data_IF_337035709849
#
_entry.id   IF_337035709849
#
_cell.length_a   1.000
_cell.length_b   1.000
_cell.length_c   1.000
_cell.angle_alpha   90.00
_cell.angle_beta   90.00
_cell.angle_gamma   90.00
#
_symmetry.space_group_name_H-M   'P 1'
#
loop_
_entity.id
_entity.type
_entity.pdbx_description
1 polymer ?
#
# COMPACT_ATOMS: atom_id res chain seq x y z
N UNK A 1 -7.96 16.78 -3.82
CA UNK A 1 -7.64 15.31 -3.89
C UNK A 1 -7.25 14.93 -5.94
N UNK A 2 -6.32 14.02 -6.17
CA UNK A 2 -6.48 13.62 -7.20
C UNK A 2 -7.58 13.25 -7.83
N UNK A 3 -8.36 14.06 -9.00
CA UNK A 3 -9.48 13.63 -9.27
C UNK A 3 -9.41 12.39 -10.23
N UNK A 4 -8.64 11.80 -10.59
CA UNK A 4 -8.61 10.70 -11.53
C UNK A 4 -8.03 9.28 -10.46
N UNK A 5 -8.69 7.95 -10.54
CA UNK A 5 -8.36 6.70 -10.42
C UNK A 5 -7.07 6.33 -10.88
N UNK A 6 -6.45 5.18 -10.90
CA UNK A 6 -5.38 4.61 -11.03
C UNK A 6 -6.42 3.92 -12.53
N UNK A 7 -7.30 3.13 -12.07
CA UNK A 7 -7.83 2.84 -13.36
C UNK A 7 -8.19 3.68 -14.60
N UNK A 8 -8.35 5.05 -14.04
CA UNK A 8 -8.72 5.56 -15.38
C UNK A 8 -7.80 6.51 -15.77
N UNK A 9 -6.49 7.19 -14.71
CA UNK A 9 -4.65 7.27 -15.27
C UNK A 9 -4.56 6.33 -15.90
N UNK A 10 -4.69 4.96 -16.06
CA UNK A 10 -3.81 4.29 -17.02
C UNK A 10 -4.24 4.38 -18.28
N UNK A 11 -6.06 4.00 -18.01
CA UNK A 11 -6.77 4.54 -19.44
C UNK A 11 -6.47 5.44 -20.38
N UNK A 12 -6.44 6.65 -19.21
CA UNK A 12 -5.51 7.64 -20.20
C UNK A 12 -4.70 7.93 -20.99
N UNK A 13 -3.42 7.12 -20.79
CA UNK A 13 -2.03 6.97 -20.94
C UNK A 13 -1.92 6.74 -22.34
N UNK A 14 -3.14 5.64 -23.17
CA UNK A 14 -3.60 5.00 -23.91
C UNK A 14 -3.61 5.83 -25.14
N UNK A 15 -3.88 7.39 -24.78
CA UNK A 15 -4.36 8.61 -25.91
C UNK A 15 -2.24 8.78 -26.19
N UNK A 16 -1.51 8.32 -25.87
CA UNK A 16 0.23 8.82 -25.92
C UNK A 16 0.46 7.22 -26.73
N UNK A 17 -0.22 6.70 -27.03
CA UNK A 17 0.14 4.76 -27.23
C UNK A 17 0.68 4.23 -26.11
N UNK A 18 0.86 4.95 -24.87
CA UNK A 18 0.96 4.36 -24.07
C UNK A 18 0.34 3.68 -22.50
N UNK A 19 0.89 2.25 -22.00
CA UNK A 19 1.81 1.49 -21.94
C UNK A 19 2.38 0.21 -22.61
N UNK A 20 1.40 0.19 -22.79
CA UNK A 20 1.01 -1.61 -23.32
C UNK A 20 1.92 -2.17 -24.45
N UNK A 21 2.37 -1.03 -24.99
CA UNK A 21 3.54 -1.23 -26.56
C UNK A 21 4.65 -1.55 -25.61
N UNK A 22 5.11 -1.03 -24.07
CA UNK A 22 6.50 -0.28 -23.57
C UNK A 22 6.89 -1.66 -23.31
N UNK A 23 8.40 -1.87 -23.82
CA UNK A 23 9.31 -3.28 -23.15
C UNK A 23 8.82 -3.53 -21.54
N UNK A 24 9.72 -2.01 -20.85
CA UNK A 24 9.48 -1.82 -19.26
C UNK A 24 8.52 -1.75 -18.72
N UNK A 25 7.36 -1.28 -19.23
CA UNK A 25 5.82 -1.89 -18.44
C UNK A 25 5.93 -3.22 -18.76
N UNK A 26 5.77 -3.98 -20.24
CA UNK A 26 5.39 -5.46 -20.10
C UNK A 26 5.90 -5.98 -18.93
N UNK A 27 7.82 -5.63 -19.11
CA UNK A 27 8.19 -6.69 -17.78
C UNK A 27 7.96 -6.74 -16.65
N UNK A 28 7.28 -5.26 -16.37
CA UNK A 28 6.45 -5.00 -14.76
C UNK A 28 5.12 -5.79 -14.81
N UNK A 29 4.12 -5.91 -16.01
CA UNK A 29 3.07 -6.54 -16.10
C UNK A 29 3.04 -7.64 -16.23
N UNK A 30 3.90 -8.33 -17.17
CA UNK A 30 3.86 -9.66 -17.75
C UNK A 30 2.86 -9.55 -18.96
N UNK A 31 2.17 -8.80 -19.54
CA UNK A 31 1.24 -8.11 -20.21
C UNK A 31 1.83 -7.87 -21.81
N UNK A 32 1.76 -9.02 -22.84
CA UNK A 32 3.23 -8.23 -24.03
C UNK A 32 2.16 -7.61 -25.30
N UNK A 33 1.07 -6.99 -24.63
CA UNK A 33 -0.10 -5.98 -25.33
C UNK A 33 -0.83 -5.76 -24.85
N UNK A 34 -1.83 -4.78 -25.52
CA UNK A 34 -3.21 -4.16 -25.15
C UNK A 34 -3.37 -5.25 -24.82
N UNK A 35 -4.32 -4.97 -23.53
CA UNK A 35 -5.03 -6.34 -22.89
C UNK A 35 -6.39 -6.68 -24.11
N UNK A 36 -6.97 -5.66 -24.74
CA UNK A 36 -8.19 -5.81 -25.54
C UNK A 36 -7.77 -6.29 -26.73
N UNK A 37 -6.76 -6.86 -26.74
CA UNK A 37 -6.36 -7.65 -28.34
C UNK A 37 -7.00 -8.87 -28.44
N UNK A 38 -7.66 -9.18 -29.80
CA UNK A 38 -7.71 -10.13 -30.27
C UNK A 38 -7.40 -10.79 -30.86
N UNK A 39 -7.33 -12.30 -31.32
CA UNK A 39 -6.80 -13.10 -32.73
C UNK A 39 -7.73 -12.81 -33.71
N UNK A 40 -7.52 -12.37 -34.76
CA UNK A 40 -8.04 -12.64 -36.09
C UNK A 40 -9.44 -13.62 -36.60
N UNK A 41 -10.90 -13.38 -36.54
CA UNK A 41 -11.76 -14.50 -36.50
C UNK A 41 -11.89 -15.31 -35.54
N UNK A 42 -11.14 -15.05 -34.40
CA UNK A 42 -11.28 -15.73 -33.46
C UNK A 42 -12.67 -15.82 -32.56
N UNK A 43 -13.54 -16.82 -31.99
CA UNK A 43 -15.05 -17.39 -31.58
C UNK A 43 -15.02 -16.06 -30.73
N UNK A 44 -16.05 -15.55 -30.56
CA UNK A 44 -16.33 -14.68 -29.61
C UNK A 44 -16.37 -14.79 -27.91
N UNK A 45 -16.45 -16.18 -27.86
CA UNK A 45 -16.97 -16.79 -26.57
C UNK A 45 -15.48 -17.76 -25.78
N UNK A 46 -14.38 -17.53 -27.16
CA UNK A 46 -13.07 -18.07 -26.67
C UNK A 46 -12.22 -17.40 -25.81
N UNK A 47 -11.29 -17.22 -24.80
CA UNK A 47 -10.43 -16.87 -24.05
C UNK A 47 -9.51 -15.70 -25.25
N UNK A 48 -9.48 -14.16 -24.35
CA UNK A 48 -8.99 -13.36 -25.43
C UNK A 48 -7.49 -13.70 -24.94
N UNK A 49 -6.57 -13.21 -25.75
CA UNK A 49 -5.48 -13.21 -26.23
C UNK A 49 -4.45 -12.52 -25.00
N UNK A 50 -4.51 -11.91 -24.29
CA UNK A 50 -3.35 -11.38 -23.31
C UNK A 50 -4.27 -11.03 -21.92
N UNK A 51 -5.91 -11.39 -21.94
CA UNK A 51 -6.19 -11.83 -20.35
C UNK A 51 -7.16 -12.68 -20.58
N UNK A 52 -6.36 -13.56 -20.50
CA UNK A 52 -7.31 -15.27 -20.46
C UNK A 52 -9.03 -15.22 -19.63
N UNK A 53 -9.03 -14.55 -18.75
CA UNK A 53 -10.31 -13.83 -18.24
C UNK A 53 -11.06 -13.45 -18.77
N UNK A 54 -11.22 -12.80 -20.09
CA UNK A 54 -12.22 -12.16 -20.91
C UNK A 54 -12.24 -12.87 -21.97
N UNK A 55 -13.12 -12.97 -22.61
CA UNK A 55 -13.58 -13.56 -23.72
C UNK A 55 -13.47 -12.48 -24.83
N UNK A 56 -13.36 -13.11 -26.13
CA UNK A 56 -12.72 -11.83 -27.27
C UNK A 56 -14.25 -11.02 -27.60
N UNK A 57 -15.37 -11.61 -27.17
CA UNK A 57 -16.63 -10.22 -27.08
C UNK A 57 -16.15 -9.09 -25.71
N UNK A 58 -15.64 -9.60 -25.12
CA UNK A 58 -15.24 -8.54 -23.86
C UNK A 58 -14.17 -7.84 -24.11
N UNK A 59 -13.21 -8.69 -24.46
CA UNK A 59 -12.54 -8.07 -25.19
C UNK A 59 -12.40 -6.11 -26.43
N UNK A 60 -13.33 -7.14 -27.20
CA UNK A 60 -13.84 -6.27 -28.56
C UNK A 60 -14.71 -5.15 -27.56
N UNK A 61 -15.43 -5.08 -26.47
CA UNK A 61 -16.40 -4.03 -25.68
C UNK A 61 -15.60 -3.40 -24.80
N UNK A 62 -14.12 -3.74 -24.42
CA UNK A 62 -13.15 -3.03 -24.16
C UNK A 62 -12.69 -1.71 -24.88
N UNK A 63 -12.28 -2.54 -26.20
CA UNK A 63 -11.50 -2.29 -26.83
C UNK A 63 -11.96 -0.71 -28.13
N UNK A 64 -13.77 -1.05 -27.78
CA UNK A 64 -14.60 -0.13 -28.69
C UNK A 64 -14.79 1.03 -27.63
N UNK A 65 -15.17 0.63 -26.15
CA UNK A 65 -15.02 1.67 -25.14
C UNK A 65 -13.68 2.13 -24.61
N UNK A 66 -12.58 2.12 -25.42
CA UNK A 66 -11.35 2.55 -24.64
C UNK A 66 -11.36 3.65 -26.35
N UNK A 67 -11.50 3.32 -27.44
CA UNK A 67 -11.56 4.05 -28.77
C UNK A 67 -12.47 5.40 -28.05
N UNK A 68 -13.76 4.88 -27.77
CA UNK A 68 -14.49 6.17 -27.20
C UNK A 68 -13.86 7.09 -26.23
N UNK A 69 -13.25 6.92 -25.08
CA UNK A 69 -12.62 7.31 -24.20
C UNK A 69 -11.59 8.24 -24.70
N UNK A 70 -10.84 8.03 -25.79
CA UNK A 70 -9.75 8.18 -26.26
C UNK A 70 -10.25 9.73 -27.43
N UNK A 71 -11.43 8.99 -28.41
CA UNK A 71 -12.39 10.14 -28.99
C UNK A 71 -12.71 11.14 -28.13
N UNK A 72 -12.89 11.50 -26.90
CA UNK A 72 -13.82 12.35 -26.13
C UNK A 72 -12.20 13.63 -25.77
N UNK A 73 -12.85 15.29 -25.73
CA UNK A 73 -12.00 15.77 -24.83
C UNK A 73 -11.07 15.55 -24.19
N UNK A 74 -9.54 15.77 -23.64
CA UNK A 74 -9.41 15.55 -22.27
C UNK A 74 -10.13 15.19 -21.48
N UNK A 75 -10.34 16.73 -21.19
CA UNK A 75 -11.29 17.38 -19.67
C UNK A 75 -12.88 16.38 -19.70
N UNK A 76 -13.12 15.89 -20.89
CA UNK A 76 -14.26 14.95 -20.70
C UNK A 76 -14.17 13.58 -20.33
N UNK A 77 -12.73 12.93 -20.62
CA UNK A 77 -12.40 11.25 -20.14
C UNK A 77 -12.69 10.96 -19.14
N UNK A 78 -12.49 11.90 -18.12
CA UNK A 78 -12.33 11.71 -16.45
C UNK A 78 -13.88 11.37 -16.01
N UNK A 79 -14.87 12.20 -16.24
CA UNK A 79 -15.83 12.17 -16.10
C UNK A 79 -16.69 11.11 -16.30
N UNK A 80 -16.33 10.77 -17.97
CA UNK A 80 -16.86 9.39 -17.93
C UNK A 80 -16.58 8.11 -17.94
N UNK A 81 -15.38 8.41 -17.52
CA UNK A 81 -14.85 6.65 -17.24
C UNK A 81 -15.13 6.95 -15.82
N UNK A 82 -15.45 8.07 -15.11
CA UNK A 82 -16.47 7.40 -13.48
C UNK A 82 -17.72 7.68 -13.59
N UNK A 83 -18.43 6.95 -14.44
CA UNK A 83 -19.76 7.34 -14.90
C UNK A 83 -19.73 5.90 -14.39
N UNK A 84 -20.90 6.34 -13.24
CA UNK A 84 -21.88 4.59 -12.75
C UNK A 84 -23.16 4.70 -13.40
N UNK A 85 -23.35 4.57 -14.99
CA UNK A 85 -24.82 4.82 -15.04
C UNK A 85 -25.01 3.10 -16.10
N UNK A 86 -25.87 2.27 -16.18
CA UNK A 86 -26.28 1.42 -17.17
C UNK A 86 -26.23 2.31 -18.38
N UNK A 87 -25.75 2.14 -18.88
CA UNK A 87 -25.24 2.23 -20.55
C UNK A 87 -24.62 1.43 -20.89
N UNK A 88 -24.57 2.08 -22.82
CA UNK A 88 -23.79 0.76 -23.51
C UNK A 88 -22.46 0.00 -23.33
N UNK A 89 -21.65 1.06 -22.37
CA UNK A 89 -20.38 0.98 -22.11
C UNK A 89 -20.28 0.47 -21.07
N UNK A 90 -21.37 0.40 -20.08
CA UNK A 90 -21.34 -0.23 -18.59
C UNK A 90 -20.30 -1.12 -18.44
N UNK A 91 -20.79 -2.38 -19.04
CA UNK A 91 -20.09 -3.92 -19.28
C UNK A 91 -18.61 -3.68 -19.34
N UNK A 92 -18.13 -2.83 -20.26
CA UNK A 92 -16.50 -2.63 -20.75
C UNK A 92 -16.19 -1.95 -19.46
N UNK A 93 -16.58 -0.68 -18.64
CA UNK A 93 -16.43 -0.03 -17.64
C UNK A 93 -15.80 -1.09 -16.41
N UNK A 94 -16.88 -1.93 -16.24
CA UNK A 94 -17.09 -2.44 -15.18
C UNK A 94 -15.48 -3.83 -15.40
N UNK A 95 -15.28 -4.53 -16.59
CA UNK A 95 -14.73 -5.47 -17.14
C UNK A 95 -12.94 -4.45 -16.97
N UNK A 96 -13.34 -3.55 -17.71
CA UNK A 96 -11.92 -2.69 -17.10
C UNK A 96 -11.21 -2.76 -15.90
N UNK A 97 -12.49 -1.82 -14.50
CA UNK A 97 -12.12 -1.88 -13.53
C UNK A 97 -11.53 -3.31 -12.31
N UNK A 98 -12.44 -4.18 -12.87
CA UNK A 98 -12.07 -5.33 -12.28
C UNK A 98 -10.84 -5.84 -12.87
N UNK A 99 -9.89 -5.95 -13.71
CA UNK A 99 -8.85 -5.92 -14.36
C UNK A 99 -7.97 -5.52 -13.74
N UNK A 100 -7.95 -4.57 -13.88
CA UNK A 100 -6.89 -3.51 -13.13
C UNK A 100 -6.79 -3.87 -11.67
N UNK A 101 -8.16 -3.52 -11.06
CA UNK A 101 -8.40 -4.02 -9.61
C UNK A 101 -7.39 -5.41 -9.15
N UNK A 102 -7.79 -6.46 -9.65
CA UNK A 102 -7.12 -7.70 -9.49
C UNK A 102 -5.42 -7.77 -10.03
N UNK A 103 -5.29 -7.15 -10.91
CA UNK A 103 -4.23 -7.12 -11.15
C UNK A 103 -2.84 -5.90 -10.62
N UNK A 104 -3.41 -4.97 -10.07
CA UNK A 104 -2.43 -4.09 -9.70
C UNK A 104 -1.57 -4.36 -8.96
N UNK A 105 -2.37 -4.84 -7.87
CA UNK A 105 -1.43 -5.46 -6.22
C UNK A 105 -0.34 -6.06 -6.88
N UNK A 106 -0.40 -7.05 -8.23
CA UNK A 106 1.02 -8.17 -8.56
C UNK A 106 1.57 -7.19 -9.10
N UNK A 107 1.50 -6.03 -10.02
CA UNK A 107 2.68 -5.38 -10.68
C UNK A 107 3.53 -4.92 -9.91
N UNK A 108 3.44 -4.60 -8.74
CA UNK A 108 4.57 -4.18 -7.64
C UNK A 108 4.78 -2.43 -7.85
N UNK A 109 3.68 -1.96 -8.58
CA UNK A 109 3.92 -0.37 -8.88
C UNK A 109 3.82 0.42 -7.64
N UNK A 110 4.06 -0.01 -6.29
CA UNK A 110 3.90 0.25 -5.14
C UNK A 110 4.96 0.00 -4.88
N UNK A 111 5.59 -0.93 -4.97
CA UNK A 111 7.42 -0.78 -4.32
C UNK A 111 7.96 0.04 -5.45
N UNK A 112 7.71 -0.16 -6.64
CA UNK A 112 8.17 0.87 -7.46
C UNK A 112 8.37 2.50 -6.69
N UNK A 113 7.51 2.97 -6.93
CA UNK A 113 7.01 4.18 -5.86
C UNK A 113 7.77 4.58 -4.88
N UNK A 114 7.64 3.62 -3.99
CA UNK A 114 8.33 3.38 -2.59
C UNK A 114 9.91 3.75 -3.15
N UNK A 115 10.56 2.96 -4.09
CA UNK A 115 11.87 2.83 -4.15
C UNK A 115 12.73 4.03 -4.02
N UNK A 116 11.49 4.54 -5.58
CA UNK A 116 11.47 6.26 -6.03
C UNK A 116 11.90 7.53 -4.71
N UNK A 117 10.68 7.19 -3.93
CA UNK A 117 10.58 7.99 -3.00
C UNK A 117 11.50 7.90 -2.00
N UNK A 118 12.31 6.79 -1.50
CA UNK A 118 13.16 6.56 -0.97
C UNK A 118 14.12 7.27 -1.08
N UNK A 119 14.67 7.11 -2.43
CA UNK A 119 16.02 7.51 -3.19
C UNK A 119 16.29 8.96 -3.30
N UNK A 120 14.50 9.57 -3.26
CA UNK A 120 14.80 11.22 -3.08
C UNK A 120 14.76 11.80 -1.71
N UNK A 121 15.02 10.62 -0.48
CA UNK A 121 15.00 11.23 0.86
C UNK A 121 13.56 11.46 0.88
N UNK A 122 12.36 10.86 0.09
CA UNK A 122 10.76 11.53 0.22
C UNK A 122 10.35 10.29 0.86
N UNK A 123 11.05 9.14 1.32
CA UNK A 123 10.36 8.33 2.33
C UNK A 123 9.14 8.49 3.30
N UNK A 124 8.05 7.91 3.27
CA UNK A 124 7.47 8.53 4.59
C UNK A 124 8.08 8.55 6.10
N UNK A 125 8.64 7.03 6.08
CA UNK A 125 9.59 7.16 7.90
C UNK A 125 10.63 8.56 7.88
N UNK A 126 11.29 8.63 6.60
CA UNK A 126 12.40 9.70 6.15
C UNK A 126 11.99 10.77 6.72
N UNK A 127 10.58 11.42 6.47
CA UNK A 127 9.88 12.87 6.25
C UNK A 127 9.67 12.72 7.27
N UNK A 128 8.79 11.94 8.38
CA UNK A 128 8.59 12.29 9.44
C UNK A 128 9.64 12.27 10.48
N UNK A 129 10.78 11.81 10.52
CA UNK A 129 12.00 11.81 11.46
C UNK A 129 12.61 13.09 11.17
N UNK A 130 12.76 13.64 9.83
CA UNK A 130 13.37 14.76 9.37
C UNK A 130 12.71 16.27 9.56
N UNK A 131 11.24 16.05 9.92
CA UNK A 131 10.32 17.04 9.78
C UNK A 131 10.30 17.24 11.38
N UNK A 132 10.50 16.32 12.09
CA UNK A 132 10.31 16.13 13.63
C UNK A 132 8.79 16.16 14.07
N UNK A 133 7.65 15.33 13.38
CA UNK A 133 6.55 15.57 12.77
C UNK A 133 5.86 14.13 13.19
N UNK A 134 4.38 13.44 13.27
CA UNK A 134 3.56 12.51 13.68
C UNK A 134 2.66 12.62 12.29
N UNK A 135 3.26 13.54 11.42
CA UNK A 135 1.93 13.82 10.61
C UNK A 135 2.82 13.88 8.83
N UNK A 136 2.37 12.93 7.96
CA UNK A 136 2.67 13.60 6.87
C UNK A 136 2.41 15.07 5.85
N UNK A 137 3.44 15.75 5.43
CA UNK A 137 2.74 16.60 4.88
C UNK A 137 2.09 16.82 3.82
N UNK A 138 1.40 17.40 2.94
CA UNK A 138 0.43 17.25 1.55
C UNK A 138 1.48 16.92 0.39
N UNK A 139 0.79 16.91 -1.08
CA UNK A 139 1.91 16.43 -1.78
C UNK A 139 2.58 17.15 -2.11
N UNK A 140 2.07 18.71 -2.13
CA UNK A 140 3.46 19.98 -2.91
C UNK A 140 4.04 20.21 -1.86
N UNK A 141 4.09 20.73 -0.25
CA UNK A 141 5.16 20.78 0.92
C UNK A 141 6.00 19.33 0.51
N UNK A 142 5.44 18.29 0.81
CA UNK A 142 6.24 17.09 0.34
C UNK A 142 7.13 16.71 -0.69
N UNK A 143 7.07 17.73 -1.74
CA UNK A 143 7.83 18.07 -3.26
C UNK A 143 7.70 16.53 -3.41
N UNK A 144 6.50 15.55 -3.53
CA UNK A 144 6.81 14.42 -4.30
C UNK A 144 6.65 14.38 -5.61
N UNK A 145 6.52 15.46 -6.07
CA UNK A 145 6.26 15.61 -7.66
C UNK A 145 7.90 16.04 -8.42
N UNK A 146 8.97 16.29 -7.29
CA UNK A 146 10.59 15.78 -8.06
C UNK A 146 10.39 14.22 -8.72
N UNK A 147 9.92 13.50 -8.15
CA UNK A 147 10.24 12.00 -7.97
C UNK A 147 9.26 11.87 -9.72
N UNK A 148 8.68 12.74 -10.22
CA UNK A 148 8.35 12.27 -11.44
C UNK A 148 9.15 11.90 -13.07
N UNK A 149 10.39 12.39 -12.70
CA UNK A 149 11.38 11.85 -13.84
C UNK A 149 11.05 10.80 -13.43
N UNK A 150 12.09 10.24 -12.58
CA UNK A 150 12.63 8.73 -12.11
C UNK A 150 11.56 7.88 -11.99
N UNK A 151 10.27 7.94 -11.13
CA UNK A 151 9.13 7.37 -11.54
C UNK A 151 9.22 6.45 -13.10
N UNK A 152 9.01 7.94 -14.18
CA UNK A 152 8.58 7.80 -15.57
C UNK A 152 9.28 6.91 -16.45
N UNK A 153 10.91 7.08 -15.90
CA UNK A 153 12.03 6.19 -16.48
C UNK A 153 11.70 4.53 -15.76
N UNK A 154 11.46 4.59 -14.93
CA UNK A 154 11.86 3.26 -13.86
C UNK A 154 10.21 2.55 -14.64
N UNK A 155 8.93 3.26 -14.92
CA UNK A 155 7.60 2.75 -15.28
C UNK A 155 7.90 2.53 -16.74
N UNK A 156 8.70 3.61 -17.84
CA UNK A 156 8.66 3.33 -19.43
C UNK A 156 9.80 3.54 -19.82
N UNK A 157 10.63 3.14 -19.06
CA UNK A 157 12.07 3.28 -19.93
C UNK A 157 12.25 4.85 -20.62
N UNK A 158 12.72 4.51 -21.95
CA UNK A 158 12.91 5.89 -22.41
C UNK A 158 11.74 6.53 -23.39
N UNK A 159 10.30 5.06 -23.70
CA UNK A 159 9.27 5.61 -24.00
C UNK A 159 8.85 6.70 -23.42
N UNK A 160 8.91 7.32 -22.33
CA UNK A 160 8.69 8.10 -21.54
C UNK A 160 8.71 9.56 -22.31
N UNK A 161 9.59 9.53 -22.91
CA UNK A 161 10.19 10.59 -23.34
C UNK A 161 9.97 11.50 -24.84
N UNK A 162 9.97 12.48 -25.37
CA UNK A 162 8.92 13.01 -26.34
C UNK A 162 10.50 12.91 -27.63
N UNK A 163 10.69 11.61 -28.46
CA UNK A 163 11.61 11.68 -29.77
C UNK A 163 12.98 11.16 -28.84
N UNK A 164 14.00 12.11 -29.37
CA UNK A 164 15.88 11.65 -28.75
C UNK A 164 15.59 12.77 -27.31
N UNK A 165 14.98 13.59 -27.26
CA UNK A 165 14.86 14.81 -25.98
C UNK A 165 14.54 14.10 -24.37
N UNK A 166 14.71 14.89 -23.52
CA UNK A 166 15.16 14.74 -21.89
C UNK A 166 13.68 15.33 -21.25
N UNK A 167 12.71 15.49 -22.52
CA UNK A 167 11.36 15.94 -22.38
C UNK A 167 10.36 14.63 -21.51
N UNK A 168 9.68 14.81 -20.92
CA UNK A 168 8.65 14.13 -20.61
C UNK A 168 6.95 14.09 -21.42
N UNK A 169 6.64 13.17 -22.08
CA UNK A 169 5.30 13.17 -22.74
C UNK A 169 4.26 13.50 -21.84
N UNK A 170 3.68 14.96 -21.95
CA UNK A 170 2.51 14.99 -21.20
C UNK A 170 1.57 13.77 -20.02
N UNK A 171 0.72 13.16 -21.31
CA UNK A 171 0.20 12.09 -20.32
C UNK A 171 1.17 11.38 -19.67
N UNK A 172 2.06 11.37 -20.12
CA UNK A 172 3.23 10.60 -18.38
C UNK A 172 3.24 10.85 -17.18
N UNK A 173 3.63 12.83 -17.67
CA UNK A 173 3.63 13.62 -16.41
C UNK A 173 2.61 13.41 -15.61
N UNK A 174 1.12 13.77 -16.04
CA UNK A 174 -0.38 13.70 -15.50
C UNK A 174 -0.11 12.01 -15.08
N UNK A 175 0.01 10.86 -15.93
CA UNK A 175 -0.04 10.22 -15.13
C UNK A 175 0.58 9.82 -13.59
N UNK A 176 2.12 9.98 -13.51
CA UNK A 176 3.19 9.88 -12.46
C UNK A 176 2.51 10.49 -11.60
N UNK A 177 2.30 11.58 -11.67
CA UNK A 177 1.63 12.98 -10.57
C UNK A 177 0.12 12.39 -9.95
N UNK A 178 -0.37 11.72 -11.10
CA UNK A 178 -1.48 10.94 -10.52
C UNK A 178 -1.49 9.75 -9.14
N UNK A 179 -0.24 8.85 -9.75
CA UNK A 179 0.07 7.87 -8.77
C UNK A 179 0.59 8.32 -7.74
N UNK A 180 1.83 9.28 -7.62
CA UNK A 180 2.12 9.34 -6.87
C UNK A 180 1.48 10.37 -5.98
N UNK A 181 0.63 11.07 -6.17
CA UNK A 181 -0.99 11.74 -5.19
C UNK A 181 -1.68 10.60 -4.36
N UNK A 182 -1.91 9.61 -5.57
CA UNK A 182 -2.99 8.28 -4.84
C UNK A 182 -1.89 7.74 -3.81
N UNK A 183 -0.66 7.14 -3.85
CA UNK A 183 0.59 6.84 -2.87
C UNK A 183 0.70 7.25 -2.06
N UNK A 184 0.84 9.06 -1.83
CA UNK A 184 0.96 9.56 -0.91
C UNK A 184 0.16 9.81 0.46
N UNK A 185 -1.63 10.10 -0.18
CA UNK A 185 -2.31 10.15 0.07
C UNK A 185 -2.51 8.93 0.65
N UNK A 186 -2.20 7.43 0.48
CA UNK A 186 -2.43 6.20 0.95
C UNK A 186 -1.71 6.06 2.14
N UNK A 187 -0.59 6.44 2.30
CA UNK A 187 0.62 7.15 3.24
C UNK A 187 0.42 7.96 4.36
N UNK A 188 -0.30 9.18 3.76
CA UNK A 188 -0.89 10.32 4.89
C UNK A 188 -2.20 9.48 5.50
N UNK A 189 -2.77 8.29 4.82
CA UNK A 189 -4.02 7.78 6.03
C UNK A 189 -3.23 7.05 6.61
N UNK A 190 -2.67 5.98 6.41
CA UNK A 190 -2.02 5.01 6.80
C UNK A 190 -1.16 5.39 8.20
N UNK A 191 0.00 6.37 8.88
CA UNK A 191 0.45 7.09 9.32
C UNK A 191 -0.86 7.73 10.34
N UNK A 192 -2.04 8.55 9.91
CA UNK A 192 -2.56 9.08 10.85
C UNK A 192 -3.16 8.06 11.22
N UNK A 193 -4.02 6.66 10.89
CA UNK A 193 -4.30 5.51 11.70
C UNK A 193 -2.90 4.98 12.92
N UNK A 194 -1.96 4.94 12.33
CA UNK A 194 -1.04 4.20 13.56
C UNK A 194 -0.18 5.40 14.09
N UNK A 195 -0.72 6.23 13.91
CA UNK A 195 -0.80 7.10 15.17
C UNK A 195 -2.20 7.74 16.57
N UNK A 196 -3.08 7.60 15.55
CA UNK A 196 -4.05 6.55 16.61
C UNK A 196 -4.28 5.49 17.17
N UNK A 197 -3.66 5.01 16.67
CA UNK A 197 -3.61 3.38 17.07
C UNK A 197 -2.12 3.38 18.19
N UNK A 198 -0.97 4.05 17.90
CA UNK A 198 -0.42 4.47 19.18
C UNK A 198 -0.87 4.84 20.18
N UNK A 199 -1.82 5.93 20.48
CA UNK A 199 -2.34 6.81 21.42
C UNK A 199 -3.45 5.88 22.16
N UNK A 200 -4.21 5.21 21.10
CA UNK A 200 -5.33 4.28 22.07
C UNK A 200 -4.43 2.79 22.75
N UNK A 201 -3.55 2.63 22.08
CA UNK A 201 -2.53 1.53 22.51
C UNK A 201 -1.96 1.34 23.80
N UNK A 202 -1.43 2.97 23.79
CA UNK A 202 -0.65 3.73 25.04
C UNK A 202 -1.48 3.89 26.37
N UNK A 203 -3.10 4.44 26.20
CA UNK A 203 -3.96 4.31 27.32
C UNK A 203 -4.34 2.90 27.83
N UNK A 204 -4.54 1.86 26.78
CA UNK A 204 -5.09 0.73 27.17
C UNK A 204 -3.88 0.21 27.95
N UNK A 205 -2.51 0.21 27.23
CA UNK A 205 -1.17 -0.15 28.10
C UNK A 205 -1.42 -0.11 29.31
N UNK A 206 -1.31 1.58 29.59
CA UNK A 206 -1.34 2.07 31.04
C UNK A 206 -2.61 1.46 31.93
N UNK A 207 -3.40 1.91 31.56
CA UNK A 207 -4.40 1.24 32.41
C UNK A 207 -4.71 0.24 32.98
N UNK A 208 -4.00 -1.05 31.81
CA UNK A 208 -4.54 -2.26 31.98
C UNK A 208 -2.33 -2.65 33.35
N UNK A 209 -1.73 -1.63 32.78
CA UNK A 209 -0.21 -1.67 33.72
C UNK A 209 -1.21 -1.33 35.02
N UNK A 210 -1.51 -0.19 35.27
CA UNK A 210 -2.23 0.32 36.72
C UNK A 210 -3.05 -1.04 37.78
N UNK A 211 -3.72 -1.56 36.68
CA UNK A 211 -4.42 -2.71 36.88
C UNK A 211 -3.76 -4.21 37.58
N UNK A 212 -2.51 -3.79 36.66
CA UNK A 212 -1.56 -5.22 36.55
C UNK A 212 -0.84 -4.77 38.44
N UNK A 213 -0.78 -3.56 38.46
CA UNK A 213 0.15 -3.27 39.78
C UNK A 213 -0.78 -2.69 40.63
N UNK A 214 -2.23 -3.04 40.89
CA UNK A 214 -3.01 -2.99 41.98
C UNK A 214 -2.64 -4.17 43.27
N UNK A 215 -2.82 -3.33 44.33
CA UNK A 215 -2.35 -4.53 45.08
C UNK A 215 -3.83 -5.52 45.98
N UNK A 216 -3.44 -6.77 45.45
CA UNK A 216 -4.54 -7.80 45.80
C UNK A 216 -5.10 -8.60 44.40
N UNK A 217 -4.63 -8.43 43.23
CA UNK A 217 -4.90 -8.32 42.06
C UNK A 217 -3.69 -9.95 41.82
N UNK A 218 -4.90 -11.07 41.73
CA UNK A 218 -4.30 -12.41 41.25
C UNK A 218 -4.43 -12.28 39.44
N UNK A 219 -3.31 -12.36 38.98
CA UNK A 219 -3.11 -12.25 37.63
C UNK A 219 -3.24 -13.52 37.07
N UNK A 220 -4.34 -14.07 35.84
CA UNK A 220 -4.16 -15.32 35.22
C UNK A 220 -2.87 -15.16 34.17
N UNK A 221 -2.17 -16.44 34.14
CA UNK A 221 -1.05 -16.30 32.73
C UNK A 221 -1.86 -15.98 31.53
N UNK A 222 -3.21 -16.12 31.16
CA UNK A 222 -3.87 -15.70 29.66
C UNK A 222 -3.38 -14.35 29.88
N UNK A 223 -4.27 -13.69 31.28
CA UNK A 223 -4.28 -11.91 30.82
C UNK A 223 -2.73 -11.22 30.82
N UNK A 224 -1.39 -11.84 31.21
CA UNK A 224 -0.58 -11.73 31.30
C UNK A 224 -0.06 -11.45 29.90
N UNK A 225 -0.28 -12.97 29.12
CA UNK A 225 0.11 -13.33 27.92
C UNK A 225 -0.65 -12.12 26.96
N UNK A 226 -1.84 -12.04 27.21
CA UNK A 226 -2.59 -11.21 25.95
C UNK A 226 -1.99 -9.21 26.53
N UNK A 227 -1.50 -9.17 27.07
CA UNK A 227 -0.91 -7.55 27.83
C UNK A 227 0.23 -7.89 27.26
N UNK A 228 1.42 -8.66 27.55
CA UNK A 228 2.83 -8.84 26.13
C UNK A 228 2.42 -9.06 24.56
N UNK A 229 1.58 -9.29 24.42
CA UNK A 229 1.10 -9.27 22.95
C UNK A 229 1.02 -7.79 22.46
N UNK A 230 0.28 -7.12 23.31
CA UNK A 230 0.18 -5.40 23.25
C UNK A 230 0.88 -4.55 23.50
N UNK A 231 1.82 -5.14 24.33
CA UNK A 231 3.08 -4.51 24.49
C UNK A 231 4.02 -4.88 23.71
N UNK A 232 3.76 -6.02 22.65
CA UNK A 232 4.56 -6.15 21.49
C UNK A 232 4.13 -5.50 19.98
N UNK A 233 3.02 -4.91 19.86
CA UNK A 233 2.23 -4.34 19.06
C UNK A 233 2.56 -2.74 19.07
N UNK A 234 2.93 -2.49 20.25
CA UNK A 234 3.09 -0.99 20.80
C UNK A 234 4.39 -1.19 20.28
N UNK A 235 5.11 -1.69 20.55
CA UNK A 235 6.63 -1.34 20.47
C UNK A 235 6.69 -2.06 18.97
N UNK A 236 6.56 -2.56 18.23
CA UNK A 236 6.75 -2.00 16.63
C UNK A 236 6.47 -1.25 16.05
N UNK A 237 5.33 -0.38 16.56
CA UNK A 237 4.51 0.88 15.78
C UNK A 237 6.19 1.74 16.60
N UNK A 238 6.26 1.82 17.82
CA UNK A 238 7.31 3.04 18.29
C UNK A 238 9.12 2.80 17.41
N UNK A 239 9.04 1.78 17.45
CA UNK A 239 10.23 1.13 16.36
C UNK A 239 10.04 1.69 14.97
N UNK A 240 8.73 1.78 14.15
CA UNK A 240 8.35 2.25 12.83
C UNK A 240 9.07 3.95 12.67
N UNK A 241 8.43 4.70 13.67
CA UNK A 241 8.24 5.51 14.08
C UNK A 241 9.17 6.23 14.66
N UNK A 242 10.11 5.60 15.03
CA UNK A 242 11.27 6.21 15.75
C UNK A 242 11.30 7.11 16.73
N UNK A 243 9.97 6.59 17.79
CA UNK A 243 9.78 6.99 18.95
C UNK A 243 10.42 6.05 19.71
N UNK A 244 11.98 6.86 20.33
CA UNK A 244 12.52 6.23 21.37
C UNK A 244 11.82 6.28 22.73
N UNK A 245 11.63 7.85 23.32
CA UNK A 245 11.18 8.06 24.52
C UNK A 245 9.65 7.12 24.95
N UNK A 246 9.29 6.60 24.13
CA UNK A 246 7.92 5.73 24.40
C UNK A 246 8.23 4.42 24.46
N UNK A 247 9.32 4.25 23.44
CA UNK A 247 9.70 3.16 23.09
C UNK A 247 10.40 2.30 24.17
N UNK A 248 11.24 3.11 25.17
CA UNK A 248 12.03 2.98 26.37
C UNK A 248 11.20 2.30 27.68
N UNK A 249 10.07 3.40 27.45
CA UNK A 249 9.05 2.95 28.53
C UNK A 249 8.49 1.36 28.21
N UNK A 250 7.66 1.06 27.03
CA UNK A 250 7.22 -0.39 26.92
C UNK A 250 7.79 -1.20 26.91
N UNK A 251 9.58 -0.89 26.54
CA UNK A 251 9.89 -2.38 26.61
C UNK A 251 10.37 -2.61 28.58
N UNK A 252 10.65 -1.47 29.26
CA UNK A 252 10.82 -1.75 30.70
C UNK A 252 9.22 -2.28 31.24
N UNK A 253 7.71 -2.07 30.96
CA UNK A 253 6.35 -3.08 31.31
C UNK A 253 6.39 -4.52 30.54
N UNK A 254 7.30 -4.59 29.26
CA UNK A 254 7.05 -5.98 28.55
C UNK A 254 8.41 -6.82 29.68
N UNK A 255 9.86 -6.31 29.85
CA UNK A 255 10.58 -7.22 30.72
C UNK A 255 9.81 -7.31 31.89
N UNK A 256 9.18 -6.38 32.46
CA UNK A 256 8.44 -6.90 34.40
C UNK A 256 7.31 -7.85 33.83
N UNK A 257 6.93 -7.73 32.60
CA UNK A 257 5.54 -8.82 32.49
C UNK A 257 6.39 -10.06 32.07
N UNK A 258 7.23 -10.30 31.80
CA UNK A 258 8.11 -11.43 30.97
C UNK A 258 8.49 -11.95 32.42
N UNK A 259 9.28 -11.25 33.65
CA UNK A 259 9.55 -11.82 34.79
C UNK A 259 7.97 -12.26 35.66
N UNK A 260 7.01 -11.72 35.69
CA UNK A 260 5.77 -12.35 36.36
C UNK A 260 5.26 -13.18 35.85
N UNK A 261 4.87 -13.43 34.27
CA UNK A 261 5.10 -14.56 33.57
C UNK A 261 5.75 -16.06 34.12
N UNK A 262 6.70 -15.55 34.26
CA UNK A 262 8.21 -16.50 34.81
C UNK A 262 7.13 -16.84 36.52
N UNK A 263 7.09 -16.19 37.24
CA UNK A 263 6.89 -16.17 38.86
C UNK A 263 5.60 -16.82 38.62
N UNK A 264 4.69 -16.55 38.14
CA UNK A 264 3.36 -17.03 38.66
C UNK A 264 3.56 -18.80 37.29
N UNK A 265 4.12 -19.18 36.35
CA UNK A 265 4.49 -20.11 36.19
C UNK A 265 5.50 -21.53 37.06
N UNK A 266 5.97 -20.68 37.89
CA UNK A 266 6.91 -21.47 38.89
C UNK A 266 5.86 -21.88 40.20
N UNK A 267 4.58 -21.53 40.65
CA UNK A 267 4.12 -21.67 41.96
C UNK A 267 3.82 -23.27 41.91
N UNK A 268 3.62 -23.48 42.71
CA UNK A 268 3.27 -24.83 43.03
C UNK A 268 2.01 -25.04 43.51
N UNK A 269 0.51 -25.01 42.51
CA UNK A 269 -0.38 -24.77 42.47
C UNK A 269 -1.31 -24.25 41.27
N UNK A 270 -0.32 -23.58 40.32
CA UNK A 270 -0.90 -22.86 39.18
C UNK A 270 -1.72 -24.58 38.38
N UNK A 271 -2.99 -24.36 38.12
CA UNK A 271 -3.93 -25.22 37.15
C UNK A 271 -3.65 -25.39 35.67
N UNK A 272 -2.84 -24.82 35.09
CA UNK A 272 -2.03 -24.84 34.07
C UNK A 272 -1.09 -25.43 33.67
N UNK A 273 -0.81 -26.43 34.17
CA UNK A 273 0.63 -27.35 34.21
C UNK A 273 0.61 -27.87 32.68
N UNK A 274 0.36 -27.05 31.63
CA UNK A 274 1.24 -26.97 30.28
C UNK A 274 2.45 -26.23 30.17
N UNK A 275 3.45 -27.33 30.81
CA UNK A 275 5.12 -27.14 30.73
C UNK A 275 5.63 -26.45 29.16
N UNK A 276 4.99 -26.71 28.57
CA UNK A 276 5.79 -26.53 27.01
C UNK A 276 5.31 -24.49 26.53
N UNK A 277 4.26 -24.34 27.17
CA UNK A 277 3.71 -23.47 27.53
C UNK A 277 4.60 -21.69 27.24
N UNK A 278 5.36 -22.11 28.75
CA UNK A 278 5.85 -21.18 29.42
C UNK A 278 7.26 -21.08 29.05
N UNK A 279 8.03 -21.87 28.48
CA UNK A 279 9.14 -21.89 27.62
C UNK A 279 9.60 -20.73 25.99
N UNK A 280 8.23 -20.58 26.12
CA UNK A 280 8.42 -19.92 24.27
C UNK A 280 8.92 -18.78 24.39
N UNK A 281 8.79 -18.35 25.53
CA UNK A 281 9.23 -16.84 26.45
C UNK A 281 10.30 -16.20 26.55
N UNK A 282 11.73 -17.25 26.64
CA UNK A 282 13.21 -17.29 26.83
C UNK A 282 13.59 -16.99 24.81
N UNK A 283 14.05 -15.81 25.02
CA UNK A 283 15.01 -15.87 24.38
C UNK A 283 14.70 -13.91 23.94
N UNK A 284 16.13 -13.88 23.50
CA UNK A 284 16.56 -12.24 23.81
C UNK A 284 15.72 -10.97 22.85
N UNK A 285 14.28 -10.74 23.82
CA UNK A 285 13.65 -9.84 23.62
C UNK A 285 14.05 -8.41 22.50
N UNK A 286 15.21 -7.89 22.18
CA UNK A 286 15.98 -7.09 21.75
C UNK A 286 16.75 -7.24 20.42
N UNK A 287 16.88 -8.35 20.18
CA UNK A 287 17.71 -9.03 18.99
C UNK A 287 16.58 -8.84 17.79
N UNK A 288 15.46 -9.04 17.53
CA UNK A 288 14.28 -9.23 16.89
C UNK A 288 13.89 -7.98 15.85
N UNK A 289 14.16 -6.64 16.69
CA UNK A 289 13.31 -5.98 16.53
C UNK A 289 14.46 -4.26 16.19
N UNK A 290 15.80 -4.64 15.61
CA UNK A 290 16.61 -3.79 15.47
C UNK A 290 16.81 -4.49 13.72
#
# INVERSE_FOLDING_TARGET
MPSQSFTAALLALSSAGLPWGVPSWQAITRIPGEPWSTVDNAPEDSPSLYVPEWTNRVAAQVKAYVTTVLGMPVGAQDRYMAKRVLDKDSAARTAWAAFISKRSSQWGINKIIDEVLETAGRAPNQMLRDLGTNSLPHAEPAQIYDCVTPLAQKLFGDDAYVGRGSFLKEAVIKFCRTILTLSWNRYRKGVARDVHLMDTLYDVVTETWKAFSAEGTTHTTSAIRSFIKDLRKLLKLYVRYDDQERRARVERYMADMVEMLRVVCKEPGSKDSDSKSCQNYELPLIAKYQ
#
